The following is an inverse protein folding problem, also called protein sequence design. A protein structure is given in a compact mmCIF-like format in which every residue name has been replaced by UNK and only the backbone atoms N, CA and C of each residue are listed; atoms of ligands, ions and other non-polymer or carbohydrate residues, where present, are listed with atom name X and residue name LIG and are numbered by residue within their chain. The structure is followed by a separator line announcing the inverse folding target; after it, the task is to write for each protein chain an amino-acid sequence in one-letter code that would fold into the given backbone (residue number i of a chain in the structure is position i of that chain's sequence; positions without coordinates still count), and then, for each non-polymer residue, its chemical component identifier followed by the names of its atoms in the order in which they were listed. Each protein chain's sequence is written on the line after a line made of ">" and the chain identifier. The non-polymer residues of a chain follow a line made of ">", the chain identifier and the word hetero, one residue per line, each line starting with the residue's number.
data_IF_173939234436
#
_entry.id   IF_173939234436
#
_cell.length_a   1.000
_cell.length_b   1.000
_cell.length_c   1.000
_cell.angle_alpha   90.00
_cell.angle_beta   90.00
_cell.angle_gamma   90.00
#
_symmetry.space_group_name_H-M   'P 1'
#
loop_
_entity.id
_entity.type
_entity.pdbx_description
1 polymer ?
2 non-polymer ?
3 non-polymer ?
4 non-polymer ?
5 non-polymer ?
6 water ?
#
# COMPACT_ATOMS: atom_id res chain seq x y z
N UNK A 7 -13.26 -4.30 -18.96
CA UNK A 7 -11.99 -3.55 -19.03
C UNK A 7 -11.35 -3.44 -17.65
N UNK A 8 -10.18 -2.85 -17.66
CA UNK A 8 -9.36 -2.72 -16.47
C UNK A 8 -10.08 -1.94 -15.34
N UNK A 9 -9.87 -2.39 -14.10
CA UNK A 9 -10.44 -1.72 -12.92
C UNK A 9 -9.53 -0.59 -12.45
N UNK A 10 -9.94 0.64 -12.72
CA UNK A 10 -9.15 1.82 -12.45
C UNK A 10 -9.88 2.69 -11.44
N UNK A 11 -9.16 3.15 -10.42
CA UNK A 11 -9.68 4.09 -9.47
C UNK A 11 -8.83 5.34 -9.43
N UNK A 12 -9.47 6.49 -9.38
CA UNK A 12 -8.79 7.78 -9.37
C UNK A 12 -9.36 8.66 -8.24
N UNK A 13 -8.45 9.33 -7.55
CA UNK A 13 -8.78 10.26 -6.50
C UNK A 13 -7.92 11.51 -6.65
N UNK A 14 -8.57 12.65 -6.48
CA UNK A 14 -7.89 13.94 -6.32
C UNK A 14 -8.41 14.58 -5.07
N UNK A 15 -7.49 15.02 -4.22
CA UNK A 15 -7.87 15.76 -3.03
C UNK A 15 -6.87 16.82 -2.65
N UNK A 16 -7.37 18.06 -2.49
CA UNK A 16 -6.59 19.26 -2.09
C UNK A 16 -7.10 19.67 -0.72
N UNK A 17 -6.18 19.84 0.20
CA UNK A 17 -6.48 20.48 1.45
C UNK A 17 -5.55 21.66 1.64
N UNK A 18 -5.65 22.35 2.77
CA UNK A 18 -4.75 23.47 3.06
C UNK A 18 -3.31 23.02 3.24
N UNK A 19 -3.11 21.73 3.47
CA UNK A 19 -1.79 21.13 3.75
C UNK A 19 -1.13 20.37 2.63
N UNK A 20 -1.92 19.67 1.83
CA UNK A 20 -1.42 18.76 0.82
C UNK A 20 -2.30 18.81 -0.41
N UNK A 21 -1.74 18.32 -1.49
CA UNK A 21 -2.49 18.11 -2.72
C UNK A 21 -2.07 16.78 -3.29
N UNK A 22 -3.06 15.90 -3.50
CA UNK A 22 -2.75 14.52 -3.87
C UNK A 22 -3.63 14.10 -5.04
N UNK A 23 -3.00 13.41 -6.00
CA UNK A 23 -3.73 12.74 -7.05
C UNK A 23 -3.21 11.31 -7.18
N UNK A 24 -4.14 10.37 -7.24
CA UNK A 24 -3.82 8.94 -7.34
C UNK A 24 -4.66 8.32 -8.46
N UNK A 25 -4.00 7.49 -9.25
CA UNK A 25 -4.72 6.61 -10.21
C UNK A 25 -4.10 5.22 -10.11
N UNK A 26 -4.92 4.23 -9.83
CA UNK A 26 -4.46 2.83 -9.69
C UNK A 26 -5.26 1.94 -10.61
N UNK A 27 -4.54 1.08 -11.33
CA UNK A 27 -5.13 0.02 -12.17
C UNK A 27 -4.88 -1.31 -11.49
N UNK A 28 -5.93 -1.97 -11.04
CA UNK A 28 -5.81 -3.29 -10.39
C UNK A 28 -5.36 -4.37 -11.36
N UNK A 29 -5.61 -4.17 -12.66
CA UNK A 29 -5.30 -5.10 -13.71
C UNK A 29 -4.10 -4.63 -14.54
N UNK A 30 -3.09 -4.09 -13.86
CA UNK A 30 -1.98 -3.43 -14.48
C UNK A 30 -0.86 -4.35 -14.90
N UNK A 31 0.24 -3.70 -15.26
CA UNK A 31 1.48 -4.35 -15.67
C UNK A 31 2.66 -3.86 -14.87
N UNK A 32 2.41 -3.32 -13.68
CA UNK A 32 3.50 -2.86 -12.82
C UNK A 32 4.08 -1.51 -13.18
N UNK A 33 3.31 -0.67 -13.87
CA UNK A 33 3.80 0.66 -14.25
C UNK A 33 3.87 1.49 -12.98
N UNK A 34 5.07 1.98 -12.72
CA UNK A 34 5.42 2.72 -11.52
C UNK A 34 5.64 4.20 -11.86
N UNK A 35 4.80 5.07 -11.31
CA UNK A 35 4.82 6.46 -11.64
C UNK A 35 4.42 7.32 -10.43
N UNK A 36 5.26 7.28 -9.40
CA UNK A 36 4.95 7.90 -8.11
C UNK A 36 5.94 8.98 -7.74
N UNK A 37 5.40 10.15 -7.42
CA UNK A 37 6.20 11.29 -6.95
C UNK A 37 5.41 12.03 -5.88
N UNK A 38 5.77 11.75 -4.64
CA UNK A 38 5.07 12.23 -3.45
C UNK A 38 5.75 13.36 -2.73
N UNK A 39 6.98 13.69 -3.12
CA UNK A 39 7.84 14.56 -2.34
C UNK A 39 8.56 13.87 -1.20
N UNK A 40 8.35 12.57 -1.04
CA UNK A 40 8.96 11.74 -0.02
C UNK A 40 9.67 10.60 -0.76
N UNK A 41 10.98 10.74 -1.02
CA UNK A 41 11.63 9.74 -1.89
C UNK A 41 11.52 8.30 -1.42
N UNK A 42 11.62 8.03 -0.11
CA UNK A 42 11.54 6.65 0.33
C UNK A 42 10.13 6.09 0.07
N UNK A 43 9.11 6.93 0.28
CA UNK A 43 7.76 6.51 -0.04
C UNK A 43 7.60 6.23 -1.54
N UNK A 44 8.20 7.07 -2.39
CA UNK A 44 8.17 6.78 -3.83
C UNK A 44 8.76 5.38 -4.10
N UNK A 45 9.88 5.06 -3.44
CA UNK A 45 10.49 3.75 -3.63
C UNK A 45 9.53 2.63 -3.21
N UNK A 46 8.86 2.81 -2.09
CA UNK A 46 7.88 1.80 -1.64
C UNK A 46 6.67 1.68 -2.56
N UNK A 47 6.21 2.79 -3.13
CA UNK A 47 5.11 2.75 -4.10
C UNK A 47 5.55 2.10 -5.41
N UNK A 48 6.81 2.24 -5.77
CA UNK A 48 7.34 1.49 -6.90
C UNK A 48 7.30 -0.01 -6.61
N UNK A 49 7.64 -0.39 -5.39
CA UNK A 49 7.57 -1.77 -4.96
C UNK A 49 6.13 -2.29 -5.04
N UNK A 50 5.18 -1.48 -4.63
CA UNK A 50 3.79 -1.85 -4.72
C UNK A 50 3.40 -2.18 -6.17
N UNK A 51 3.80 -1.31 -7.08
CA UNK A 51 3.51 -1.53 -8.49
C UNK A 51 4.23 -2.78 -9.03
N UNK A 52 5.52 -2.90 -8.77
CA UNK A 52 6.28 -3.97 -9.38
C UNK A 52 5.95 -5.34 -8.83
N UNK A 53 5.75 -5.43 -7.52
CA UNK A 53 5.48 -6.70 -6.85
C UNK A 53 4.00 -7.06 -6.90
N UNK A 54 3.13 -6.07 -7.10
CA UNK A 54 1.70 -6.33 -7.18
C UNK A 54 1.13 -6.39 -8.60
N UNK A 55 1.91 -5.91 -9.57
CA UNK A 55 1.49 -5.67 -10.96
C UNK A 55 0.35 -4.68 -11.05
N UNK A 56 0.22 -3.82 -10.07
CA UNK A 56 -0.65 -2.65 -10.21
C UNK A 56 0.03 -1.60 -11.06
N UNK A 57 -0.75 -0.82 -11.80
CA UNK A 57 -0.21 0.44 -12.32
C UNK A 57 -0.53 1.52 -11.28
N UNK A 58 0.50 2.21 -10.83
CA UNK A 58 0.39 3.15 -9.72
C UNK A 58 0.91 4.51 -10.20
N UNK A 59 -0.01 5.48 -10.24
CA UNK A 59 0.31 6.85 -10.57
C UNK A 59 -0.05 7.70 -9.36
N UNK A 60 0.95 8.34 -8.79
CA UNK A 60 0.75 9.19 -7.63
C UNK A 60 1.48 10.49 -7.85
N UNK A 61 0.81 11.59 -7.57
CA UNK A 61 1.45 12.89 -7.43
C UNK A 61 1.01 13.51 -6.12
N UNK A 62 1.96 14.00 -5.35
CA UNK A 62 1.60 14.73 -4.15
C UNK A 62 2.60 15.83 -3.91
N UNK A 63 2.08 16.90 -3.32
CA UNK A 63 2.87 17.97 -2.74
C UNK A 63 2.30 18.25 -1.37
N UNK A 64 3.08 18.89 -0.53
CA UNK A 64 2.59 19.20 0.78
C UNK A 64 3.61 19.85 1.63
N UNK A 65 3.24 19.93 2.90
CA UNK A 65 3.95 20.75 3.87
C UNK A 65 5.13 20.04 4.52
N UNK A 66 6.01 19.52 3.67
CA UNK A 66 7.13 18.75 4.13
C UNK A 66 8.12 19.57 4.96
N UNK A 67 8.00 20.91 4.94
CA UNK A 67 8.75 21.79 5.84
C UNK A 67 8.46 21.46 7.35
N UNK A 68 7.24 21.03 7.60
CA UNK A 68 6.81 20.70 8.97
C UNK A 68 7.37 19.32 9.32
N UNK A 69 7.01 18.34 8.50
CA UNK A 69 7.57 16.99 8.46
C UNK A 69 6.82 16.26 7.36
N UNK A 70 7.14 15.01 7.15
CA UNK A 70 6.51 14.24 6.08
C UNK A 70 5.12 13.73 6.44
N UNK A 71 4.67 13.96 7.67
CA UNK A 71 3.48 13.30 8.19
C UNK A 71 2.21 13.59 7.40
N UNK A 72 1.88 14.84 7.15
CA UNK A 72 0.59 15.11 6.52
C UNK A 72 0.61 14.56 5.08
N UNK A 73 1.71 14.73 4.36
CA UNK A 73 1.81 14.20 3.01
C UNK A 73 1.66 12.68 3.01
N UNK A 74 2.40 12.02 3.89
CA UNK A 74 2.34 10.57 3.95
C UNK A 74 0.90 10.07 4.21
N UNK A 75 0.25 10.71 5.17
CA UNK A 75 -1.10 10.37 5.57
C UNK A 75 -2.07 10.59 4.41
N UNK A 76 -2.01 11.75 3.76
CA UNK A 76 -2.97 12.08 2.72
C UNK A 76 -2.75 11.23 1.48
N UNK A 77 -1.52 10.88 1.18
CA UNK A 77 -1.26 9.94 0.09
C UNK A 77 -1.90 8.59 0.41
N UNK A 78 -1.68 8.09 1.62
CA UNK A 78 -2.25 6.82 2.01
C UNK A 78 -3.77 6.79 1.99
N UNK A 79 -4.37 7.86 2.52
CA UNK A 79 -5.82 7.97 2.50
C UNK A 79 -6.33 7.88 1.06
N UNK A 80 -5.72 8.68 0.17
CA UNK A 80 -6.15 8.70 -1.23
C UNK A 80 -5.96 7.34 -1.93
N UNK A 81 -4.85 6.65 -1.63
CA UNK A 81 -4.65 5.34 -2.19
C UNK A 81 -5.75 4.38 -1.75
N UNK A 82 -6.09 4.42 -0.45
CA UNK A 82 -7.15 3.54 0.02
C UNK A 82 -8.47 3.79 -0.69
N UNK A 83 -8.81 5.06 -0.89
CA UNK A 83 -10.03 5.41 -1.60
C UNK A 83 -9.96 4.96 -3.06
N UNK A 84 -8.80 5.12 -3.69
CA UNK A 84 -8.65 4.72 -5.09
C UNK A 84 -8.82 3.22 -5.26
N UNK A 85 -8.28 2.46 -4.31
CA UNK A 85 -8.46 1.00 -4.30
C UNK A 85 -9.93 0.64 -4.16
N UNK A 86 -10.62 1.29 -3.22
CA UNK A 86 -12.04 1.07 -3.03
C UNK A 86 -12.81 1.33 -4.33
N UNK A 87 -12.55 2.46 -4.95
CA UNK A 87 -13.23 2.81 -6.21
C UNK A 87 -12.94 1.78 -7.29
N UNK A 88 -11.67 1.43 -7.43
CA UNK A 88 -11.29 0.47 -8.48
C UNK A 88 -11.96 -0.87 -8.29
N UNK A 89 -12.10 -1.30 -7.06
CA UNK A 89 -12.74 -2.59 -6.74
C UNK A 89 -14.18 -2.68 -7.19
N UNK A 90 -14.87 -1.55 -7.28
CA UNK A 90 -16.23 -1.55 -7.76
C UNK A 90 -17.09 -2.46 -6.93
N UNK A 91 -17.93 -3.26 -7.59
CA UNK A 91 -18.83 -4.16 -6.87
C UNK A 91 -18.14 -5.39 -6.23
N UNK A 92 -16.84 -5.59 -6.48
CA UNK A 92 -16.04 -6.66 -5.83
C UNK A 92 -16.52 -8.07 -6.19
N UNK A 93 -17.20 -8.20 -7.31
CA UNK A 93 -17.70 -9.52 -7.73
C UNK A 93 -16.61 -10.39 -8.33
N UNK A 94 -16.59 -11.63 -7.91
CA UNK A 94 -15.78 -12.65 -8.57
C UNK A 94 -14.31 -12.67 -8.19
N UNK A 95 -13.92 -11.91 -7.18
CA UNK A 95 -12.52 -11.80 -6.81
C UNK A 95 -12.17 -12.79 -5.70
N UNK A 96 -10.87 -13.02 -5.54
CA UNK A 96 -10.43 -13.90 -4.47
C UNK A 96 -10.77 -13.32 -3.08
N UNK A 97 -10.64 -12.02 -2.93
CA UNK A 97 -11.00 -11.23 -1.74
C UNK A 97 -9.93 -11.27 -0.65
N UNK A 98 -9.42 -12.46 -0.38
CA UNK A 98 -8.37 -12.71 0.59
C UNK A 98 -7.01 -12.83 -0.09
N UNK A 99 -6.00 -12.36 0.60
CA UNK A 99 -4.62 -12.55 0.18
C UNK A 99 -3.72 -12.90 1.36
N UNK A 100 -2.69 -13.63 1.10
CA UNK A 100 -1.81 -14.16 2.14
C UNK A 100 -0.42 -14.40 1.55
N UNK A 101 0.60 -13.68 1.98
CA UNK A 101 1.94 -13.94 1.46
C UNK A 101 2.99 -13.53 2.46
N UNK A 102 4.07 -14.33 2.54
CA UNK A 102 5.25 -14.01 3.30
C UNK A 102 6.42 -13.85 2.35
N UNK A 103 7.01 -12.65 2.36
CA UNK A 103 8.14 -12.33 1.48
C UNK A 103 9.35 -11.90 2.29
N UNK A 104 10.54 -12.28 1.83
CA UNK A 104 11.76 -11.79 2.44
C UNK A 104 12.39 -10.65 1.67
N UNK A 105 13.31 -9.96 2.34
CA UNK A 105 14.37 -9.19 1.68
C UNK A 105 15.61 -9.47 2.54
N UNK A 106 16.46 -10.36 2.05
CA UNK A 106 17.63 -10.80 2.79
C UNK A 106 17.16 -11.35 4.14
N UNK A 107 17.66 -10.78 5.24
CA UNK A 107 17.36 -11.28 6.57
C UNK A 107 15.96 -10.91 7.06
N UNK A 108 15.30 -9.97 6.41
CA UNK A 108 13.94 -9.59 6.79
C UNK A 108 12.93 -10.53 6.18
N UNK A 109 11.87 -10.80 6.94
CA UNK A 109 10.80 -11.72 6.52
C UNK A 109 9.50 -11.22 7.08
N UNK A 110 8.54 -10.89 6.22
CA UNK A 110 7.31 -10.24 6.64
C UNK A 110 6.12 -11.01 6.07
N UNK A 111 5.18 -11.36 6.94
CA UNK A 111 3.95 -12.03 6.58
C UNK A 111 2.80 -11.01 6.56
N UNK A 112 2.15 -10.90 5.40
CA UNK A 112 0.95 -10.09 5.25
C UNK A 112 -0.24 -10.95 4.88
N UNK A 113 -1.32 -10.75 5.62
CA UNK A 113 -2.60 -11.37 5.37
C UNK A 113 -3.65 -10.26 5.31
N UNK A 114 -4.54 -10.31 4.32
CA UNK A 114 -5.55 -9.28 4.20
C UNK A 114 -6.85 -9.85 3.63
N UNK A 115 -7.92 -9.14 3.94
CA UNK A 115 -9.25 -9.42 3.38
C UNK A 115 -9.85 -8.10 2.98
N UNK A 116 -10.35 -8.06 1.75
CA UNK A 116 -11.11 -6.90 1.24
C UNK A 116 -12.55 -7.02 1.75
N UNK A 117 -12.69 -6.75 3.05
CA UNK A 117 -13.86 -7.09 3.84
C UNK A 117 -14.92 -5.99 3.94
N UNK A 118 -14.50 -4.76 3.73
CA UNK A 118 -15.29 -3.59 4.02
C UNK A 118 -15.26 -3.11 5.45
N UNK A 119 -14.45 -3.73 6.29
CA UNK A 119 -14.29 -3.31 7.69
C UNK A 119 -12.83 -2.98 7.92
N UNK A 120 -12.50 -1.73 8.26
CA UNK A 120 -11.10 -1.42 8.45
C UNK A 120 -10.53 -2.02 9.72
N UNK A 121 -9.36 -2.63 9.61
CA UNK A 121 -8.58 -3.09 10.77
C UNK A 121 -7.15 -3.21 10.36
N UNK A 122 -6.22 -2.69 11.16
CA UNK A 122 -4.81 -2.94 10.99
C UNK A 122 -4.24 -3.66 12.23
N UNK A 123 -3.67 -4.82 11.99
CA UNK A 123 -2.83 -5.50 12.96
C UNK A 123 -1.40 -5.33 12.49
N UNK A 124 -0.52 -4.86 13.33
CA UNK A 124 0.81 -4.46 12.89
C UNK A 124 1.79 -4.63 14.04
N UNK A 125 2.87 -5.36 13.82
CA UNK A 125 3.85 -5.54 14.89
C UNK A 125 5.28 -5.27 14.44
N UNK A 126 5.47 -4.50 13.36
CA UNK A 126 6.83 -4.21 12.95
C UNK A 126 7.59 -3.51 14.08
N UNK A 127 8.87 -3.83 14.19
CA UNK A 127 9.77 -3.16 15.14
C UNK A 127 10.97 -2.73 14.31
N UNK A 128 10.93 -1.47 13.89
CA UNK A 128 11.90 -0.92 12.96
C UNK A 128 12.98 -0.27 13.81
N UNK A 129 14.22 -0.75 13.76
CA UNK A 129 15.17 -0.41 14.82
C UNK A 129 15.88 0.93 14.67
N UNK A 130 15.63 1.68 13.61
CA UNK A 130 16.19 3.00 13.46
C UNK A 130 15.07 3.98 13.17
N UNK A 131 15.34 5.25 13.48
CA UNK A 131 14.32 6.30 13.40
C UNK A 131 14.18 6.92 12.02
N UNK A 132 15.21 6.86 11.18
CA UNK A 132 15.20 7.42 9.86
C UNK A 132 15.79 6.46 8.87
N UNK A 133 15.11 6.27 7.74
CA UNK A 133 15.67 5.61 6.55
C UNK A 133 15.78 6.72 5.52
N UNK A 134 17.01 7.12 5.21
CA UNK A 134 17.21 8.38 4.50
C UNK A 134 16.66 9.49 5.36
N UNK A 135 15.74 10.28 4.78
CA UNK A 135 15.06 11.32 5.51
C UNK A 135 13.66 10.88 5.96
N UNK A 136 13.32 9.61 5.75
CA UNK A 136 11.96 9.09 6.05
C UNK A 136 11.86 8.60 7.48
N UNK A 137 10.94 9.21 8.23
CA UNK A 137 10.63 8.88 9.61
C UNK A 137 9.92 7.52 9.64
N UNK A 138 10.54 6.54 10.29
CA UNK A 138 10.03 5.20 10.26
C UNK A 138 8.71 5.01 11.00
N UNK A 139 8.29 5.96 11.82
CA UNK A 139 6.94 5.91 12.39
C UNK A 139 5.85 6.00 11.31
N UNK A 140 6.22 6.55 10.15
CA UNK A 140 5.26 6.81 9.10
C UNK A 140 4.83 5.57 8.35
N UNK A 141 5.55 4.47 8.52
CA UNK A 141 5.17 3.21 7.88
C UNK A 141 3.83 2.72 8.42
N UNK A 142 3.72 2.62 9.74
CA UNK A 142 2.47 2.17 10.35
C UNK A 142 1.34 3.11 9.94
N UNK A 143 1.60 4.42 9.96
CA UNK A 143 0.55 5.37 9.65
C UNK A 143 0.08 5.25 8.19
N UNK A 144 1.01 4.94 7.29
CA UNK A 144 0.64 4.72 5.89
C UNK A 144 -0.35 3.58 5.79
N UNK A 145 -0.04 2.45 6.41
CA UNK A 145 -0.94 1.31 6.32
C UNK A 145 -2.25 1.57 7.04
N UNK A 146 -2.21 2.24 8.20
CA UNK A 146 -3.43 2.51 8.93
C UNK A 146 -4.40 3.40 8.13
N UNK A 147 -3.85 4.44 7.53
CA UNK A 147 -4.67 5.38 6.75
C UNK A 147 -5.25 4.67 5.51
N UNK A 148 -4.43 3.86 4.83
CA UNK A 148 -4.87 3.11 3.67
C UNK A 148 -6.00 2.16 4.05
N UNK A 149 -5.85 1.44 5.15
CA UNK A 149 -6.89 0.56 5.64
C UNK A 149 -8.18 1.32 5.92
N UNK A 150 -8.06 2.50 6.52
CA UNK A 150 -9.22 3.23 6.97
C UNK A 150 -10.11 3.66 5.83
N UNK A 151 -9.55 4.09 4.70
CA UNK A 151 -10.36 4.51 3.56
C UNK A 151 -10.70 3.37 2.62
N UNK A 152 -9.88 2.33 2.53
CA UNK A 152 -10.20 1.19 1.68
C UNK A 152 -11.18 0.23 2.32
N UNK A 153 -11.31 0.25 3.64
CA UNK A 153 -12.11 -0.75 4.33
C UNK A 153 -11.52 -2.14 4.26
N UNK A 154 -10.24 -2.23 4.50
CA UNK A 154 -9.49 -3.47 4.43
C UNK A 154 -9.18 -4.02 5.81
N UNK A 155 -9.22 -5.34 5.94
CA UNK A 155 -8.66 -6.04 7.10
C UNK A 155 -7.22 -6.39 6.73
N UNK A 156 -6.24 -5.90 7.48
CA UNK A 156 -4.84 -6.06 7.14
C UNK A 156 -4.02 -6.44 8.37
N UNK A 157 -3.29 -7.52 8.27
CA UNK A 157 -2.34 -7.94 9.31
C UNK A 157 -0.95 -7.99 8.70
N UNK A 158 0.00 -7.39 9.42
CA UNK A 158 1.41 -7.33 9.06
C UNK A 158 2.23 -7.86 10.25
N UNK A 159 2.95 -8.95 10.00
CA UNK A 159 3.73 -9.65 11.03
C UNK A 159 5.19 -9.69 10.62
N UNK A 160 6.04 -9.14 11.47
CA UNK A 160 7.48 -9.21 11.30
C UNK A 160 7.98 -10.51 11.86
N UNK A 161 8.44 -11.39 10.98
CA UNK A 161 8.95 -12.70 11.37
C UNK A 161 10.46 -12.69 11.62
N UNK A 162 11.17 -11.78 10.95
CA UNK A 162 12.61 -11.62 11.08
C UNK A 162 12.96 -10.27 10.47
N UNK A 163 14.14 -9.79 10.83
CA UNK A 163 14.66 -8.57 10.20
C UNK A 163 15.49 -7.76 11.16
N UNK A 164 16.48 -7.07 10.59
CA UNK A 164 17.36 -6.17 11.33
C UNK A 164 17.56 -4.83 10.62
N UNK A 165 17.73 -4.82 9.32
CA UNK A 165 17.95 -3.61 8.58
C UNK A 165 16.60 -2.97 8.30
N UNK A 166 16.46 -1.69 8.70
CA UNK A 166 15.19 -1.01 8.61
C UNK A 166 14.64 -0.92 7.19
N UNK A 167 15.51 -0.59 6.23
CA UNK A 167 15.11 -0.54 4.82
C UNK A 167 14.61 -1.92 4.37
N UNK A 168 15.33 -2.98 4.74
CA UNK A 168 14.87 -4.31 4.38
C UNK A 168 13.52 -4.65 4.99
N UNK A 169 13.32 -4.33 6.28
CA UNK A 169 12.06 -4.63 6.96
C UNK A 169 10.90 -3.95 6.23
N UNK A 170 11.05 -2.66 5.97
CA UNK A 170 9.97 -1.88 5.38
C UNK A 170 9.72 -2.36 3.95
N UNK A 171 10.78 -2.55 3.19
CA UNK A 171 10.64 -2.96 1.80
C UNK A 171 10.03 -4.35 1.67
N UNK A 172 10.45 -5.30 2.50
CA UNK A 172 9.84 -6.64 2.51
C UNK A 172 8.36 -6.55 2.83
N UNK A 173 8.00 -5.62 3.71
CA UNK A 173 6.57 -5.41 4.05
C UNK A 173 5.80 -5.02 2.79
N UNK A 174 6.31 -4.07 2.03
CA UNK A 174 5.65 -3.67 0.80
C UNK A 174 5.63 -4.78 -0.25
N UNK A 175 6.66 -5.61 -0.35
CA UNK A 175 6.63 -6.72 -1.27
C UNK A 175 5.51 -7.70 -0.91
N UNK A 176 5.45 -8.05 0.38
CA UNK A 176 4.45 -9.01 0.85
C UNK A 176 3.05 -8.47 0.71
N UNK A 177 2.87 -7.18 1.09
CA UNK A 177 1.59 -6.51 0.95
C UNK A 177 1.15 -6.51 -0.53
N UNK A 178 2.06 -6.12 -1.41
CA UNK A 178 1.72 -6.04 -2.83
C UNK A 178 1.29 -7.40 -3.37
N UNK A 179 1.99 -8.45 -2.97
CA UNK A 179 1.69 -9.80 -3.46
C UNK A 179 0.36 -10.30 -2.87
N UNK A 180 0.14 -10.04 -1.59
CA UNK A 180 -1.15 -10.39 -0.98
C UNK A 180 -2.32 -9.62 -1.62
N UNK A 181 -2.08 -8.35 -1.90
CA UNK A 181 -3.15 -7.51 -2.50
C UNK A 181 -3.41 -7.93 -3.96
N UNK A 182 -2.37 -8.30 -4.69
CA UNK A 182 -2.56 -8.86 -6.04
C UNK A 182 -3.45 -10.10 -5.95
N UNK A 183 -3.12 -11.02 -5.04
CA UNK A 183 -3.93 -12.22 -4.88
C UNK A 183 -5.41 -11.84 -4.59
N UNK A 184 -5.63 -10.95 -3.63
CA UNK A 184 -6.99 -10.62 -3.21
C UNK A 184 -7.83 -9.98 -4.32
N UNK A 185 -7.17 -9.15 -5.12
CA UNK A 185 -7.85 -8.40 -6.18
C UNK A 185 -8.05 -9.22 -7.44
N UNK A 186 -7.32 -10.31 -7.64
CA UNK A 186 -7.44 -11.13 -8.84
C UNK A 186 -8.75 -11.91 -8.85
N UNK A 187 -9.16 -12.27 -10.05
CA UNK A 187 -10.32 -13.10 -10.26
C UNK A 187 -10.14 -14.48 -9.65
N UNK A 188 -11.17 -14.97 -8.99
CA UNK A 188 -11.24 -16.33 -8.51
C UNK A 188 -11.85 -17.12 -9.67
N UNK A 189 -11.12 -18.12 -10.21
CA UNK A 189 -11.62 -18.81 -11.41
C UNK A 189 -12.92 -19.59 -11.18
N UNK A 190 -13.26 -19.86 -9.93
CA UNK A 190 -14.51 -20.57 -9.60
C UNK A 190 -15.64 -19.65 -9.11
N UNK A 191 -15.43 -18.33 -9.15
CA UNK A 191 -16.46 -17.34 -8.74
C UNK A 191 -16.94 -16.45 -9.90
N UNK A 192 -16.80 -16.93 -11.13
CA UNK A 192 -17.26 -16.18 -12.32
C UNK A 192 -18.74 -16.31 -12.58
#
# INVERSE_FOLDING_TARGET
>A
MASPIESARIGEVKRETKQTNVSVKINLDGHGVSDSSTGIPFLDHMLDQLASHGLFDVHVRATGDTHIDDHHTNEDVALAIGTALLKALGERKGINRFGDFTAPLDEALIHVSLDLSGRPYLGYNLEIPTQRVGTYDTQLVEHFFQSLVNTSGMTLHIRQLAGKNSHHIIEATFKAFARALRQATESDPRRGGTIPSSKGVLSRS
#
